data_IF_420366529916
#
_entry.id   IF_420366529916
#
_cell.length_a   1.000
_cell.length_b   1.000
_cell.length_c   1.000
_cell.angle_alpha   90.00
_cell.angle_beta   90.00
_cell.angle_gamma   90.00
#
_symmetry.space_group_name_H-M   'P 1'
#
loop_
_entity.id
_entity.type
_entity.pdbx_description
1 polymer ?
#
# COMPACT_ATOMS: atom_id res chain seq x y z
N UNK A 1 24.21 -29.66 -12.44
CA UNK A 1 23.04 -28.78 -12.10
C UNK A 1 22.85 -27.85 -11.07
N UNK A 2 22.74 -26.21 -11.52
CA UNK A 2 22.90 -25.68 -9.76
C UNK A 2 21.34 -25.72 -9.65
N UNK A 3 20.96 -25.87 -8.09
CA UNK A 3 19.95 -25.89 -7.82
C UNK A 3 19.59 -24.52 -7.65
N UNK A 4 17.97 -24.48 -7.99
CA UNK A 4 17.58 -23.28 -8.30
C UNK A 4 17.96 -22.55 -6.90
N UNK A 5 18.42 -20.88 -7.07
CA UNK A 5 18.37 -19.94 -6.07
C UNK A 5 16.28 -19.87 -5.28
N UNK A 6 16.49 -19.80 -4.04
CA UNK A 6 15.24 -20.46 -3.17
C UNK A 6 14.25 -19.37 -3.63
N UNK A 7 14.63 -18.20 -3.97
CA UNK A 7 13.39 -17.23 -4.69
C UNK A 7 13.43 -17.86 -5.91
N UNK A 8 13.73 -18.43 -6.74
CA UNK A 8 13.36 -18.75 -8.22
C UNK A 8 12.44 -20.17 -7.91
N UNK A 9 12.32 -21.16 -6.78
CA UNK A 9 11.81 -22.18 -6.74
C UNK A 9 10.68 -21.55 -5.51
N UNK A 10 10.29 -20.64 -5.27
CA UNK A 10 9.05 -20.16 -4.53
C UNK A 10 8.49 -19.31 -5.81
N UNK A 11 8.81 -18.83 -6.52
CA UNK A 11 8.14 -18.07 -7.90
C UNK A 11 7.71 -19.59 -8.86
N UNK A 12 8.34 -20.76 -9.14
CA UNK A 12 8.03 -21.35 -9.96
C UNK A 12 7.04 -22.03 -9.03
N UNK A 13 7.01 -22.43 -7.70
CA UNK A 13 5.92 -22.76 -6.90
C UNK A 13 4.79 -22.10 -7.27
N UNK A 14 4.58 -20.52 -6.97
CA UNK A 14 3.42 -19.74 -7.45
C UNK A 14 2.81 -20.02 -8.70
N UNK A 15 3.32 -20.21 -9.50
CA UNK A 15 3.13 -20.24 -11.00
C UNK A 15 2.41 -22.38 -11.51
N UNK A 16 2.32 -22.98 -10.05
CA UNK A 16 2.11 -24.11 -10.40
C UNK A 16 0.31 -24.18 -10.23
N UNK A 17 -0.57 -24.37 -11.08
CA UNK A 17 -1.74 -24.38 -11.04
C UNK A 17 -2.68 -25.57 -9.86
N UNK A 18 -1.43 -26.86 -9.66
CA UNK A 18 -1.98 -27.76 -8.61
C UNK A 18 -1.69 -27.63 -6.87
N UNK A 19 -0.37 -26.70 -7.04
CA UNK A 19 -0.41 -26.23 -5.64
C UNK A 19 -1.16 -24.77 -5.39
N UNK A 20 -1.40 -23.84 -6.31
CA UNK A 20 -2.16 -22.99 -6.55
C UNK A 20 -3.36 -23.39 -5.97
N UNK A 21 -4.30 -24.74 -6.25
CA UNK A 21 -5.21 -24.82 -5.98
C UNK A 21 -5.53 -25.43 -4.51
N UNK A 22 -4.53 -26.26 -4.12
CA UNK A 22 -4.31 -27.02 -2.82
C UNK A 22 -4.19 -26.07 -2.00
N UNK A 23 -3.40 -24.73 -2.22
CA UNK A 23 -3.20 -23.31 -1.30
C UNK A 23 -4.45 -22.46 -0.96
N UNK A 24 -5.15 -22.24 -2.16
CA UNK A 24 -6.20 -21.49 -2.25
C UNK A 24 -7.25 -21.94 -1.42
N UNK A 25 -7.44 -23.61 -1.95
CA UNK A 25 -8.39 -24.80 -1.02
C UNK A 25 -8.35 -24.61 0.70
N UNK A 26 -6.90 -24.59 1.03
CA UNK A 26 -6.48 -24.33 2.81
C UNK A 26 -5.91 -23.04 3.14
N UNK A 27 -4.94 -22.74 2.31
CA UNK A 27 -4.10 -21.98 2.74
C UNK A 27 -4.55 -20.73 3.61
N UNK A 28 -5.99 -19.91 3.28
CA UNK A 28 -7.04 -19.29 3.88
C UNK A 28 -7.02 -19.58 5.25
N UNK A 29 -7.54 -20.63 5.62
CA UNK A 29 -7.48 -21.64 6.90
C UNK A 29 -5.99 -21.97 7.48
N UNK A 30 -5.29 -22.04 6.88
CA UNK A 30 -3.68 -22.59 7.17
C UNK A 30 -2.65 -20.81 7.67
N UNK A 31 -2.92 -19.73 7.85
CA UNK A 31 -2.88 -18.24 8.14
C UNK A 31 -2.47 -17.35 7.05
N UNK A 32 -2.88 -17.43 6.02
CA UNK A 32 -3.41 -16.38 5.07
C UNK A 32 -4.07 -15.51 5.43
N UNK A 33 -5.08 -15.80 6.00
CA UNK A 33 -6.05 -14.71 7.10
C UNK A 33 -5.53 -13.98 7.87
N UNK A 34 -4.24 -14.17 8.57
CA UNK A 34 -3.65 -13.25 8.97
C UNK A 34 -2.89 -11.94 8.43
N UNK A 35 -2.66 -12.25 6.98
CA UNK A 35 -2.15 -11.52 6.15
C UNK A 35 -3.10 -10.63 4.86
N UNK A 36 -4.08 -11.16 4.78
CA UNK A 36 -5.27 -10.79 4.22
C UNK A 36 -6.66 -10.96 4.52
N UNK A 37 -7.48 -10.08 4.52
CA UNK A 37 -8.91 -9.97 5.33
C UNK A 37 -9.63 -10.97 4.45
N UNK A 38 -9.73 -11.80 3.18
CA UNK A 38 -10.32 -12.41 2.97
C UNK A 38 -10.44 -12.39 1.08
N UNK A 39 -10.88 -13.36 0.39
CA UNK A 39 -11.32 -13.40 -0.95
C UNK A 39 -12.41 -12.10 -1.71
N UNK A 40 -13.44 -11.91 -0.58
CA UNK A 40 -14.88 -11.44 -0.68
C UNK A 40 -14.78 -9.89 0.06
N UNK A 41 -15.25 -9.21 -0.60
CA UNK A 41 -15.53 -7.22 -0.31
C UNK A 41 -16.25 -7.58 0.96
N UNK A 42 -17.48 -8.11 1.49
CA UNK A 42 -17.82 -8.68 2.89
C UNK A 42 -16.76 -8.86 3.89
N UNK A 43 -15.76 -10.40 3.18
CA UNK A 43 -14.69 -10.50 4.35
C UNK A 43 -13.79 -8.78 4.98
N UNK A 44 -13.82 -8.39 3.59
CA UNK A 44 -12.67 -7.23 3.76
C UNK A 44 -13.76 -6.17 4.86
N UNK A 45 -14.92 -6.31 4.84
CA UNK A 45 -15.84 -5.52 5.46
C UNK A 45 -16.03 -5.28 6.77
N UNK A 46 -15.87 -7.06 6.72
CA UNK A 46 -16.07 -7.54 8.35
C UNK A 46 -14.53 -7.64 9.09
N UNK A 47 -13.42 -7.47 8.46
CA UNK A 47 -12.09 -7.13 8.91
C UNK A 47 -12.08 -5.84 9.17
N UNK A 48 -12.29 -4.66 8.13
CA UNK A 48 -12.48 -3.26 8.42
C UNK A 48 -13.50 -2.50 9.84
N UNK A 49 -14.86 -3.41 10.09
CA UNK A 49 -15.42 -3.62 11.18
C UNK A 49 -14.63 -3.81 12.48
N UNK A 50 -13.54 -5.01 12.59
CA UNK A 50 -13.20 -4.81 13.37
C UNK A 50 -12.14 -4.39 13.79
N UNK A 51 -11.23 -4.12 12.64
CA UNK A 51 -9.94 -3.39 12.83
C UNK A 51 -10.32 -1.37 13.33
N UNK A 52 -11.62 -1.15 12.97
CA UNK A 52 -12.22 0.23 13.12
C UNK A 52 -12.55 0.37 14.75
N UNK A 53 -13.07 -1.10 15.07
CA UNK A 53 -13.22 -1.18 16.63
C UNK A 53 -12.30 -1.14 17.48
N UNK A 54 -10.54 -1.61 16.85
CA UNK A 54 -9.63 -1.31 17.85
C UNK A 54 -8.83 -0.01 17.87
N UNK A 55 -9.87 0.86 17.24
CA UNK A 55 -9.03 2.26 17.03
C UNK A 55 -8.27 2.17 15.66
N UNK A 56 -7.83 1.48 14.85
CA UNK A 56 -7.64 1.68 13.73
C UNK A 56 -8.25 1.98 12.45
N UNK A 57 -7.45 2.64 11.97
CA UNK A 57 -8.07 2.87 10.20
C UNK A 57 -7.74 2.09 9.07
N UNK A 58 -8.43 2.06 7.88
CA UNK A 58 -7.97 1.13 6.78
C UNK A 58 -7.35 1.49 5.49
N UNK A 59 -6.40 1.09 5.09
CA UNK A 59 -6.74 1.00 3.82
C UNK A 59 -6.47 -0.03 2.83
N UNK A 60 -7.62 -0.28 1.98
CA UNK A 60 -8.02 -1.42 1.43
C UNK A 60 -7.35 -1.62 0.21
N UNK A 61 -7.11 -2.67 -0.31
CA UNK A 61 -6.14 -3.21 -1.99
C UNK A 61 -7.04 -4.38 -2.30
N UNK A 62 -7.63 -4.19 -3.54
CA UNK A 62 -8.15 -5.50 -4.33
C UNK A 62 -6.89 -6.22 -5.06
N UNK A 63 -7.09 -7.22 -5.15
CA UNK A 63 -5.73 -8.08 -5.49
C UNK A 63 -6.51 -9.12 -6.73
N UNK A 64 -5.58 -8.31 -8.07
CA UNK A 64 -6.37 -9.28 -8.90
C UNK A 64 -4.84 -9.80 -10.04
N UNK A 65 -5.48 -10.34 -10.92
CA UNK A 65 -4.71 -10.56 -11.84
C UNK A 65 -4.16 -9.71 -12.68
N UNK A 66 -3.10 -9.41 -13.73
CA UNK A 66 -2.83 -9.02 -14.68
C UNK A 66 -4.04 -8.12 -15.47
N UNK A 67 -4.77 -7.08 -16.11
CA UNK A 67 -5.95 -6.84 -16.73
C UNK A 67 -5.14 -6.81 -18.04
N UNK A 68 -6.34 -6.89 -18.94
CA UNK A 68 -5.89 -7.47 -20.62
C UNK A 68 -6.43 -6.47 -21.45
N UNK A 69 -7.51 -5.88 -21.13
CA UNK A 69 -8.45 -5.54 -21.76
C UNK A 69 -9.26 -4.52 -21.09
N UNK A 70 -10.03 -3.08 -21.78
CA UNK A 70 -10.66 -1.92 -21.18
C UNK A 70 -11.80 -2.58 -20.22
N UNK A 71 -12.31 -3.96 -20.39
CA UNK A 71 -13.88 -4.61 -19.99
C UNK A 71 -12.84 -4.66 -18.34
N UNK A 72 -12.11 -5.25 -18.26
CA UNK A 72 -11.27 -5.95 -17.33
C UNK A 72 -10.73 -4.39 -16.56
N UNK A 73 -10.10 -3.72 -16.62
CA UNK A 73 -10.24 -2.48 -16.18
C UNK A 73 -11.24 -1.65 -15.47
N UNK A 74 -12.05 -1.54 -16.29
CA UNK A 74 -13.80 -0.66 -16.13
C UNK A 74 -13.88 -1.77 -14.86
N UNK A 75 -13.88 -3.16 -14.47
CA UNK A 75 -14.49 -3.89 -13.62
C UNK A 75 -13.91 -3.73 -12.22
N UNK A 76 -12.18 -3.86 -12.29
CA UNK A 76 -11.36 -3.23 -11.22
C UNK A 76 -12.00 -1.77 -10.50
N UNK A 77 -12.44 -0.82 -11.66
CA UNK A 77 -12.59 0.12 -11.03
C UNK A 77 -14.11 0.16 -10.27
N UNK A 78 -15.42 -0.82 -10.96
CA UNK A 78 -16.16 -0.55 -10.20
C UNK A 78 -16.34 -1.22 -8.95
N UNK A 79 -15.60 -2.49 -9.30
CA UNK A 79 -15.22 -2.85 -6.99
C UNK A 79 -14.62 -1.74 -6.44
N UNK A 80 -13.76 -1.22 -6.61
CA UNK A 80 -13.19 0.22 -5.51
C UNK A 80 -14.84 0.80 -5.39
N UNK A 81 -15.23 1.77 -6.58
CA UNK A 81 -16.33 2.48 -6.59
C UNK A 81 -17.51 1.46 -5.53
N UNK A 82 -17.84 0.28 -5.25
CA UNK A 82 -18.42 -0.28 -4.34
C UNK A 82 -18.05 -0.52 -3.16
N UNK A 83 -16.62 -0.71 -3.14
CA UNK A 83 -15.86 -0.86 -1.60
C UNK A 83 -16.18 0.92 -1.08
N UNK A 84 -15.93 1.86 -1.75
CA UNK A 84 -16.14 3.02 -1.25
C UNK A 84 -17.54 3.21 -0.53
N UNK A 85 -18.46 2.49 -1.29
CA UNK A 85 -20.23 3.05 -1.00
C UNK A 85 -20.11 1.74 0.29
N UNK A 86 -19.45 1.00 0.47
CA UNK A 86 -19.95 -0.06 1.52
C UNK A 86 -19.27 0.51 2.81
N UNK A 87 -18.04 1.20 2.74
CA UNK A 87 -17.49 1.83 3.91
C UNK A 87 -18.11 2.76 3.74
N UNK A 88 -18.70 3.80 3.34
CA UNK A 88 -20.00 5.03 3.92
C UNK A 88 -21.09 4.21 4.07
N UNK A 89 -21.41 3.60 3.70
CA UNK A 89 -22.94 3.02 4.39
C UNK A 89 -22.78 2.02 5.95
N UNK A 90 -21.76 1.93 6.42
CA UNK A 90 -21.64 1.35 7.52
C UNK A 90 -20.41 2.51 8.32
N UNK A 91 -20.12 3.61 7.87
CA UNK A 91 -19.58 4.51 8.40
C UNK A 91 -18.28 4.12 9.05
N UNK A 92 -17.22 3.34 7.98
CA UNK A 92 -16.10 3.11 8.49
C UNK A 92 -14.91 4.00 7.80
N UNK A 93 -13.92 4.32 8.92
CA UNK A 93 -12.61 4.56 8.81
C UNK A 93 -11.62 3.79 8.07
N UNK A 94 -12.32 3.89 6.40
CA UNK A 94 -11.48 2.94 5.57
C UNK A 94 -11.76 3.67 4.04
N UNK A 95 -10.31 3.26 3.74
CA UNK A 95 -10.11 4.05 2.13
C UNK A 95 -9.18 3.26 1.27
N UNK A 96 -9.62 3.85 0.03
CA UNK A 96 -8.78 2.19 -0.65
C UNK A 96 -7.22 2.77 -1.35
N UNK A 97 -6.68 1.72 -1.94
CA UNK A 97 -5.22 1.76 -2.70
C UNK A 97 -5.42 1.17 -3.79
N UNK A 98 -4.88 1.52 -4.75
CA UNK A 98 -4.58 0.94 -5.88
C UNK A 98 -3.57 1.23 -6.81
N UNK A 99 -3.40 0.26 -7.78
CA UNK A 99 -2.24 0.06 -9.13
C UNK A 99 -2.83 0.67 -10.19
N UNK A 100 -1.82 1.35 -10.66
CA UNK A 100 -2.96 2.52 -12.15
C UNK A 100 -2.44 1.04 -13.12
N UNK A 101 -1.59 0.33 -13.52
CA UNK A 101 -1.70 -1.06 -13.89
C UNK A 101 -2.84 -1.54 -14.09
N UNK A 102 -3.60 -1.77 -13.07
CA UNK A 102 -4.79 -2.65 -12.66
C UNK A 102 -6.14 -1.82 -12.95
N UNK A 103 -5.57 -0.45 -13.75
CA UNK A 103 -6.90 0.16 -14.21
C UNK A 103 -6.19 0.54 -15.36
N UNK A 104 -5.32 -0.66 -16.09
CA UNK A 104 -4.83 -0.14 -17.63
C UNK A 104 -4.14 0.69 -18.12
N UNK A 105 -2.81 0.92 -17.22
CA UNK A 105 -1.34 2.17 -18.01
C UNK A 105 -0.92 1.58 -18.52
N UNK A 106 -0.53 0.28 -18.53
CA UNK A 106 -0.43 -0.40 -19.66
C UNK A 106 -0.62 -0.47 -20.76
N UNK A 107 -2.26 -0.65 -20.94
CA UNK A 107 -2.90 -0.75 -21.88
C UNK A 107 -2.85 1.01 -22.85
N UNK A 108 -3.45 1.89 -22.00
CA UNK A 108 -3.55 3.39 -22.11
C UNK A 108 -3.32 4.13 -20.95
N UNK A 109 -2.78 5.34 -20.88
CA UNK A 109 -2.82 6.06 -19.67
C UNK A 109 -4.06 6.88 -19.60
N UNK A 110 -4.53 7.05 -20.77
CA UNK A 110 -5.99 8.17 -20.52
C UNK A 110 -7.51 7.08 -19.86
N UNK A 111 -6.86 5.58 -20.32
CA UNK A 111 -7.80 4.73 -19.88
C UNK A 111 -7.78 4.66 -18.45
N UNK A 112 -6.61 4.58 -17.85
CA UNK A 112 -6.09 4.58 -16.61
C UNK A 112 -6.42 5.76 -16.04
N UNK A 113 -6.08 6.75 -16.17
CA UNK A 113 -6.73 7.82 -15.88
C UNK A 113 -8.54 8.49 -15.81
N UNK A 114 -9.24 7.40 -16.50
CA UNK A 114 -10.71 7.77 -16.74
C UNK A 114 -11.65 6.44 -15.48
N UNK A 115 -10.49 5.35 -15.45
CA UNK A 115 -10.50 4.85 -14.30
C UNK A 115 -10.38 5.05 -13.13
N UNK A 116 -9.34 6.07 -12.98
CA UNK A 116 -9.42 6.20 -11.27
C UNK A 116 -9.79 7.19 -11.52
N UNK A 117 -10.26 8.71 -12.19
CA UNK A 117 -11.27 9.51 -11.98
C UNK A 117 -12.51 9.09 -11.73
N UNK A 118 -12.91 7.59 -12.08
CA UNK A 118 -13.94 7.66 -11.57
C UNK A 118 -14.38 6.86 -10.04
N UNK A 119 -12.76 6.03 -9.56
CA UNK A 119 -13.04 5.90 -8.33
C UNK A 119 -12.75 7.35 -7.40
N UNK A 120 -11.89 8.38 -7.86
CA UNK A 120 -11.94 9.57 -6.89
C UNK A 120 -12.84 10.23 -6.88
N UNK A 121 -13.97 10.46 -8.22
CA UNK A 121 -15.49 11.23 -7.73
C UNK A 121 -16.00 10.43 -6.85
N UNK A 122 -16.19 9.30 -7.11
CA UNK A 122 -17.02 8.17 -6.01
C UNK A 122 -16.43 8.41 -4.41
N UNK A 123 -14.97 8.42 -4.57
CA UNK A 123 -14.86 8.98 -3.11
C UNK A 123 -15.18 10.13 -2.79
N UNK A 124 -14.98 10.80 -3.08
CA UNK A 124 -15.75 11.78 -2.75
C UNK A 124 -16.91 12.00 -2.32
N UNK A 125 -17.90 12.07 -3.16
CA UNK A 125 -19.11 11.69 -3.31
C UNK A 125 -19.40 10.93 -1.62
N UNK A 126 -18.10 9.73 -1.25
CA UNK A 126 -18.70 9.53 -0.34
C UNK A 126 -18.08 9.73 1.10
N UNK A 127 -16.91 11.15 0.75
CA UNK A 127 -16.23 11.29 1.98
C UNK A 127 -14.68 11.11 2.06
N UNK A 128 -14.78 10.03 1.48
CA UNK A 128 -13.19 9.29 1.40
C UNK A 128 -12.21 9.81 0.65
N UNK A 129 -10.69 9.38 0.85
CA UNK A 129 -9.72 9.19 0.34
C UNK A 129 -9.45 8.43 -0.72
N UNK A 130 -8.61 8.29 -1.43
CA UNK A 130 -7.68 7.57 -2.40
C UNK A 130 -6.27 7.36 -2.50
N UNK A 131 -5.38 6.42 -2.54
CA UNK A 131 -4.35 6.18 -3.00
C UNK A 131 -3.77 5.27 -4.38
N UNK A 132 -3.07 6.32 -5.16
CA UNK A 132 -2.25 5.54 -6.20
C UNK A 132 -0.78 4.60 -5.28
N UNK A 133 -1.24 3.72 -5.60
CA UNK A 133 -0.37 2.76 -4.96
C UNK A 133 1.12 3.26 -6.11
N UNK A 134 2.43 3.30 -5.89
CA UNK A 134 3.90 3.33 -6.57
C UNK A 134 4.13 2.29 -7.06
N UNK A 135 4.33 1.73 -8.45
CA UNK A 135 4.76 0.43 -9.00
C UNK A 135 6.41 0.71 -9.19
N UNK A 136 6.75 -0.37 -9.96
CA UNK A 136 8.17 -0.06 -10.52
C UNK A 136 8.44 0.95 -11.05
N UNK A 137 10.21 0.84 -10.69
CA UNK A 137 10.60 2.96 -11.56
C UNK A 137 10.19 3.17 -13.09
N UNK A 138 9.57 2.32 -14.24
CA UNK A 138 9.14 2.66 -15.73
C UNK A 138 7.75 3.37 -15.21
N UNK A 139 6.69 2.90 -14.18
CA UNK A 139 5.18 3.38 -14.00
C UNK A 139 5.31 4.69 -13.49
N UNK A 140 6.60 5.55 -12.27
CA UNK A 140 6.51 6.37 -11.89
C UNK A 140 6.05 7.75 -12.63
N UNK A 141 6.53 7.98 -13.70
CA UNK A 141 6.20 8.99 -14.37
C UNK A 141 4.76 8.88 -14.92
N UNK A 142 4.05 8.00 -15.12
CA UNK A 142 2.57 7.56 -15.74
C UNK A 142 1.95 7.56 -14.55
N UNK A 143 2.32 7.65 -13.05
CA UNK A 143 1.72 7.53 -12.20
C UNK A 143 1.76 8.75 -12.21
N UNK A 144 2.62 9.68 -11.84
CA UNK A 144 2.80 11.07 -11.32
C UNK A 144 1.85 11.83 -11.93
N UNK A 145 2.03 12.02 -13.40
CA UNK A 145 1.05 12.50 -14.34
C UNK A 145 -0.74 12.47 -14.13
N UNK A 146 -0.82 11.46 -14.14
CA UNK A 146 -2.37 10.73 -13.13
C UNK A 146 -2.63 11.66 -12.19
N UNK A 147 -1.89 11.55 -11.03
CA UNK A 147 -1.52 12.18 -9.89
C UNK A 147 -2.34 13.77 -10.05
N UNK A 148 -1.33 14.40 -10.78
CA UNK A 148 -1.62 15.56 -11.31
C UNK A 148 -2.85 16.12 -11.61
N UNK A 149 -3.20 15.33 -12.58
CA UNK A 149 -4.89 15.18 -13.18
C UNK A 149 -5.60 15.25 -12.46
N UNK A 150 -5.54 14.13 -11.35
CA UNK A 150 -6.33 14.21 -10.54
C UNK A 150 -6.89 15.12 -9.59
N UNK A 151 -5.69 15.46 -9.18
CA UNK A 151 -5.01 16.43 -7.88
C UNK A 151 -5.66 17.97 -8.13
N UNK A 152 -5.56 18.32 -9.20
CA UNK A 152 -6.29 19.86 -9.64
C UNK A 152 -7.63 19.70 -9.44
N UNK A 153 -8.34 18.28 -9.61
CA UNK A 153 -9.86 18.19 -9.61
C UNK A 153 -10.31 17.95 -8.02
N UNK A 154 -9.93 17.10 -7.27
CA UNK A 154 -10.17 16.21 -5.94
C UNK A 154 -8.78 16.39 -5.00
N UNK A 155 -9.27 17.08 -3.44
CA UNK A 155 -8.42 17.57 -2.65
C UNK A 155 -7.97 15.99 -1.97
N UNK A 156 -8.49 14.96 -2.06
CA UNK A 156 -8.50 14.21 -1.17
C UNK A 156 -7.78 12.83 -2.30
N UNK A 157 -7.03 13.14 -3.29
CA UNK A 157 -6.43 11.91 -3.75
C UNK A 157 -4.80 12.19 -3.59
N UNK A 158 -4.19 10.92 -3.40
CA UNK A 158 -2.86 10.86 -2.59
C UNK A 158 -2.34 9.86 -3.79
N UNK A 159 -0.80 10.12 -3.68
CA UNK A 159 0.10 9.48 -4.00
C UNK A 159 1.52 8.36 -3.27
N UNK A 160 1.85 7.48 -3.65
CA UNK A 160 3.24 6.99 -2.92
C UNK A 160 4.67 7.41 -3.52
N UNK A 161 5.60 7.54 -3.18
CA UNK A 161 6.50 7.75 -2.94
C UNK A 161 7.72 6.84 -2.51
N UNK A 162 8.81 6.49 -3.23
CA UNK A 162 9.60 5.24 -2.41
C UNK A 162 11.47 5.61 -2.92
N UNK A 163 11.39 5.48 -1.33
CA UNK A 163 12.68 6.04 -0.54
C UNK A 163 14.01 5.45 -1.53
N UNK A 164 14.06 4.04 -1.74
CA UNK A 164 14.79 3.52 -2.57
C UNK A 164 15.04 4.42 -3.92
N UNK A 165 14.75 4.97 -4.60
CA UNK A 165 14.93 5.76 -5.74
C UNK A 165 15.16 6.83 -5.68
N UNK A 166 16.65 7.54 -6.54
CA UNK A 166 17.53 8.63 -6.30
C UNK A 166 16.14 9.67 -6.61
N UNK A 167 15.41 9.59 -7.84
CA UNK A 167 14.66 10.36 -8.11
C UNK A 167 13.54 10.83 -7.21
N UNK A 168 13.11 10.15 -6.29
CA UNK A 168 11.98 10.46 -5.29
C UNK A 168 11.88 12.10 -4.66
N UNK A 169 13.25 12.23 -4.27
CA UNK A 169 13.58 13.62 -3.61
C UNK A 169 12.80 14.77 -4.78
N UNK A 170 13.36 14.60 -5.97
CA UNK A 170 13.43 15.84 -7.09
C UNK A 170 11.47 15.29 -7.30
N UNK A 171 11.26 14.62 -7.42
CA UNK A 171 9.69 14.28 -7.35
C UNK A 171 8.63 14.59 -6.21
N UNK A 172 9.38 14.54 -4.90
CA UNK A 172 8.28 15.17 -3.86
C UNK A 172 8.93 17.12 -4.14
N UNK A 173 9.68 17.27 -4.03
CA UNK A 173 9.88 18.73 -4.42
C UNK A 173 8.93 19.10 -5.41
N UNK A 174 8.73 18.44 -6.31
CA UNK A 174 7.86 19.13 -7.74
C UNK A 174 6.30 18.90 -7.19
N UNK A 175 6.46 18.10 -5.86
CA UNK A 175 4.59 17.97 -5.60
C UNK A 175 4.68 18.67 -4.35
N UNK A 176 4.96 18.88 -4.09
CA UNK A 176 5.04 20.08 -2.81
C UNK A 176 4.24 21.14 -2.75
N UNK A 177 4.15 21.92 -4.12
CA UNK A 177 3.22 22.94 -4.08
C UNK A 177 1.93 22.75 -4.30
N UNK A 178 1.35 21.69 -4.37
CA UNK A 178 0.23 21.18 -4.65
C UNK A 178 -0.47 20.52 -3.23
N UNK A 179 0.58 20.83 -2.01
CA UNK A 179 -0.10 20.37 -0.71
C UNK A 179 -0.60 19.17 -1.02
N UNK A 180 0.84 18.02 -0.94
CA UNK A 180 0.06 16.64 -1.89
C UNK A 180 0.01 15.70 -0.46
N UNK A 181 -0.79 14.82 -0.64
CA UNK A 181 -1.42 13.92 -0.12
C UNK A 181 -0.43 12.48 -0.27
N UNK A 182 1.02 12.05 0.11
CA UNK A 182 1.53 11.44 -0.23
C UNK A 182 2.03 10.37 0.60
N UNK A 183 2.17 9.22 0.57
CA UNK A 183 2.77 8.23 1.34
C UNK A 183 4.05 7.82 0.88
N UNK A 184 5.18 8.11 2.17
CA UNK A 184 6.41 7.68 1.82
C UNK A 184 6.36 5.98 2.50
N UNK A 185 6.80 5.25 1.46
CA UNK A 185 7.60 4.14 1.64
C UNK A 185 9.38 4.05 1.32
N UNK A 186 9.66 2.48 1.43
CA UNK A 186 11.17 2.38 1.50
C UNK A 186 11.28 2.12 -0.23
N UNK A 187 10.19 1.60 -0.67
CA UNK A 187 10.13 0.66 -2.21
C UNK A 187 10.36 -1.37 -2.23
N UNK A 188 9.07 -1.57 -2.83
CA UNK A 188 9.25 -3.09 -2.99
C UNK A 188 9.42 -3.87 -3.72
N UNK A 189 9.90 -3.03 -4.82
CA UNK A 189 10.42 -4.22 -6.54
C UNK A 189 12.28 -4.01 -6.10
N UNK A 190 12.37 -5.05 -6.97
CA UNK A 190 13.87 -4.99 -7.55
C UNK A 190 14.25 -4.50 -8.95
N UNK A 191 14.49 -3.42 -8.06
CA UNK A 191 15.24 -2.06 -9.12
C UNK A 191 16.87 -2.42 -9.91
N UNK A 192 17.31 -2.04 -10.35
CA UNK A 192 18.55 -1.91 -10.60
C UNK A 192 19.39 -0.55 -9.99
N UNK A 193 20.36 -0.96 -9.69
CA UNK A 193 21.40 -0.03 -8.89
C UNK A 193 21.81 1.54 -9.68
N UNK A 194 21.04 1.08 -11.02
CA UNK A 194 21.28 2.45 -11.84
C UNK A 194 20.05 3.28 -11.26
N UNK A 195 18.97 2.83 -11.25
CA UNK A 195 17.78 3.74 -10.70
C UNK A 195 17.67 3.69 -8.85
N UNK A 196 18.21 3.25 -8.45
CA UNK A 196 18.01 2.86 -6.90
C UNK A 196 18.98 2.62 -6.13
N UNK A 197 19.48 3.20 -4.56
CA UNK A 197 19.79 2.73 -3.56
C UNK A 197 20.01 1.24 -3.87
N UNK A 198 21.21 0.73 -3.48
CA UNK A 198 21.82 -0.63 -3.19
C UNK A 198 21.33 -1.05 -1.58
N UNK A 199 22.47 -0.17 -0.67
CA UNK A 199 22.53 -0.06 0.34
C UNK A 199 21.13 0.39 1.31
N UNK A 200 20.97 -0.94 2.73
CA UNK A 200 19.79 -0.44 3.42
C UNK A 200 20.06 0.63 3.81
N UNK A 201 21.61 1.05 4.39
CA UNK A 201 21.42 2.39 5.38
C UNK A 201 21.10 3.62 4.31
N UNK A 202 21.29 3.64 3.07
CA UNK A 202 21.20 4.72 1.95
C UNK A 202 19.75 5.23 1.82
N UNK A 203 18.71 4.06 1.73
CA UNK A 203 17.36 3.86 1.97
C UNK A 203 16.88 4.09 2.78
N UNK A 204 17.36 3.87 4.26
CA UNK A 204 16.83 4.34 5.27
C UNK A 204 16.82 6.10 5.78
N UNK A 205 18.25 6.32 4.80
CA UNK A 205 18.66 7.98 5.16
C UNK A 205 18.03 8.52 4.05
N UNK A 206 17.17 8.16 2.63
CA UNK A 206 16.88 8.84 2.08
C UNK A 206 15.16 8.61 2.60
N UNK A 207 14.70 7.81 3.18
CA UNK A 207 13.11 7.46 3.60
C UNK A 207 12.81 8.49 4.60
N UNK A 208 14.25 8.82 5.90
CA UNK A 208 14.25 9.93 6.83
C UNK A 208 14.26 11.20 6.46
N UNK A 209 14.94 11.56 5.15
CA UNK A 209 14.91 12.87 4.23
C UNK A 209 13.45 12.86 3.73
N UNK A 210 13.17 12.04 2.99
CA UNK A 210 11.77 12.07 2.34
C UNK A 210 10.21 12.57 2.89
N UNK A 211 10.80 12.19 4.28
CA UNK A 211 9.57 12.25 5.38
C UNK A 211 9.81 13.81 6.21
N UNK A 212 11.08 13.81 6.32
CA UNK A 212 10.65 14.79 7.31
C UNK A 212 11.18 16.21 6.28
N UNK A 213 11.02 16.36 4.87
CA UNK A 213 10.97 17.22 3.87
C UNK A 213 9.01 17.48 3.47
N UNK A 214 8.34 16.10 3.64
CA UNK A 214 7.39 16.39 3.11
C UNK A 214 6.16 16.54 4.72
N UNK A 215 6.99 16.40 5.81
CA UNK A 215 6.15 16.94 6.90
C UNK A 215 6.29 18.17 6.96
N UNK A 216 7.53 18.85 6.33
CA UNK A 216 7.91 20.73 6.40
C UNK A 216 6.58 21.17 5.25
N UNK A 217 6.63 20.38 4.17
CA UNK A 217 5.04 21.31 3.50
C UNK A 217 3.96 21.40 3.74
N UNK A 218 3.11 21.41 3.05
CA UNK A 218 1.53 21.82 3.57
C UNK A 218 0.70 20.78 3.52
N UNK A 219 1.10 19.54 2.87
CA UNK A 219 0.00 18.58 2.81
C UNK A 219 0.41 17.64 3.66
N UNK A 220 -0.63 16.12 3.16
CA UNK A 220 -1.03 15.45 4.46
C UNK A 220 0.42 14.23 4.57
N UNK A 221 1.21 14.10 5.05
CA UNK A 221 2.41 12.60 4.87
C UNK A 221 1.59 11.46 5.45
N UNK A 222 1.17 10.39 4.93
CA UNK A 222 1.22 8.76 5.31
C UNK A 222 2.62 8.30 5.44
N UNK A 223 3.44 7.87 6.78
CA UNK A 223 4.12 7.58 7.34
C UNK A 223 4.59 5.90 7.56
N UNK A 224 4.47 5.16 5.72
CA UNK A 224 4.50 3.54 5.70
C UNK A 224 5.18 3.16 5.80
N UNK A 225 5.65 2.13 7.72
CA UNK A 225 6.84 2.17 7.63
C UNK A 225 6.76 0.79 8.91
N UNK A 226 6.93 0.26 9.06
CA UNK A 226 7.73 -0.70 10.79
C UNK A 226 8.51 -0.59 11.16
N UNK A 227 9.70 0.35 10.19
CA UNK A 227 10.87 0.76 11.23
C UNK A 227 10.63 1.24 12.41
N UNK A 228 10.81 1.25 13.95
CA UNK A 228 10.72 1.79 15.09
C UNK A 228 11.50 2.99 14.87
N UNK A 229 13.05 2.84 14.32
CA UNK A 229 13.80 3.67 14.27
C UNK A 229 13.30 5.29 13.42
N UNK A 230 12.59 4.72 12.44
CA UNK A 230 12.29 5.71 11.47
C UNK A 230 10.95 6.18 11.95
N UNK A 231 10.29 5.53 12.79
CA UNK A 231 9.21 5.83 12.98
C UNK A 231 9.48 6.96 14.70
N UNK A 232 10.04 6.72 15.24
CA UNK A 232 10.96 7.76 16.11
C UNK A 232 11.23 8.98 15.72
N UNK A 233 12.10 8.68 14.58
CA UNK A 233 13.03 10.46 13.81
C UNK A 233 11.59 11.03 13.52
N UNK A 234 10.32 10.15 12.86
CA UNK A 234 9.50 11.06 12.36
C UNK A 234 8.69 11.69 13.54
N UNK A 235 7.81 10.76 14.71
CA UNK A 235 7.90 11.65 15.55
C UNK A 235 8.45 12.88 15.99
N UNK A 236 9.69 12.78 16.43
CA UNK A 236 10.91 13.85 16.98
C UNK A 236 10.36 14.83 15.78
N UNK A 237 10.46 14.42 14.04
CA UNK A 237 10.46 15.54 13.26
C UNK A 237 8.98 16.50 14.02
N UNK A 238 8.24 15.83 14.06
CA UNK A 238 6.54 16.16 13.96
C UNK A 238 6.84 16.85 15.08
N UNK A 239 7.33 17.11 16.20
CA UNK A 239 7.17 17.19 17.34
C UNK A 239 8.11 18.62 17.49
N UNK A 240 9.45 18.67 16.75
CA UNK A 240 9.60 19.62 16.82
C UNK A 240 9.24 21.19 15.73
N UNK A 241 8.69 20.60 14.91
CA UNK A 241 7.96 21.46 13.72
C UNK A 241 6.56 21.60 14.45
N UNK A 242 6.02 21.26 15.54
CA UNK A 242 4.97 21.56 16.24
C UNK A 242 3.33 21.06 15.81
N UNK A 243 3.93 20.27 15.04
CA UNK A 243 3.15 19.72 13.76
C UNK A 243 1.53 18.81 14.68
N UNK A 244 0.25 19.20 14.57
CA UNK A 244 -0.61 18.51 15.01
C UNK A 244 -0.88 16.75 14.54
N UNK A 245 -1.35 16.07 15.72
CA UNK A 245 -1.39 15.03 14.98
C UNK A 245 -2.11 14.45 14.42
N UNK A 246 -3.45 14.66 14.41
CA UNK A 246 -4.26 14.67 13.61
C UNK A 246 -4.17 15.84 12.54
N UNK A 247 -4.73 15.23 11.01
CA UNK A 247 -4.94 16.12 9.95
C UNK A 247 -3.92 16.36 9.10
N UNK A 248 -2.37 15.92 9.29
CA UNK A 248 -1.32 16.58 8.82
C UNK A 248 -0.31 15.66 8.30
N UNK A 249 -0.51 14.13 9.47
CA UNK A 249 0.13 13.01 9.26
C UNK A 249 -0.07 11.41 9.50
N UNK A 250 -0.10 10.56 9.51
CA UNK A 250 -0.27 9.36 9.99
C UNK A 250 0.37 8.31 9.82
N UNK A 251 0.48 7.00 10.62
CA UNK A 251 1.42 6.32 10.21
C UNK A 251 0.49 4.60 9.83
N UNK A 252 1.40 4.37 8.70
CA UNK A 252 0.31 3.03 8.01
C UNK A 252 1.73 2.11 7.86
N UNK A 253 0.63 0.68 8.70
CA UNK A 253 1.10 -0.65 8.86
C UNK A 253 0.83 -1.92 8.06
N UNK A 254 1.24 -2.44 7.46
CA UNK A 254 0.69 -3.50 6.96
C UNK A 254 0.00 -4.00 8.00
N UNK A 255 -1.28 -4.90 7.79
CA UNK A 255 -2.11 -5.89 8.35
C UNK A 255 -1.41 -7.11 8.32
N UNK A 256 -1.74 -7.74 9.85
CA UNK A 256 -1.09 -9.07 10.07
C UNK A 256 0.44 -8.61 10.77
N UNK A 257 1.37 -7.71 10.68
CA UNK A 257 2.21 -7.44 10.81
C UNK A 257 2.62 -6.64 11.99
N UNK A 258 1.81 -5.16 11.69
CA UNK A 258 2.38 -4.12 12.40
C UNK A 258 1.40 -3.43 13.49
N UNK A 259 0.35 -4.45 13.70
CA UNK A 259 -0.04 -4.14 14.95
C UNK A 259 0.08 -4.40 16.52
N UNK A 260 1.11 -4.88 16.33
CA UNK A 260 1.68 -4.26 17.76
C UNK A 260 2.59 -3.19 18.35
N UNK A 261 2.79 -2.93 16.68
CA UNK A 261 3.44 -1.13 16.84
C UNK A 261 2.62 0.31 16.56
N UNK A 262 1.72 -0.49 15.71
CA UNK A 262 0.23 0.35 15.97
C UNK A 262 -0.50 0.47 16.95
N UNK A 263 -0.69 -0.36 17.70
CA UNK A 263 -1.34 -0.15 19.20
C UNK A 263 -0.32 0.48 20.09
N UNK A 264 0.82 0.33 20.50
CA UNK A 264 2.21 1.46 20.83
C UNK A 264 1.46 2.97 20.35
N UNK A 265 1.03 2.79 19.24
CA UNK A 265 1.36 4.24 18.42
C UNK A 265 -0.26 5.11 18.89
N UNK A 266 -0.89 4.19 18.47
CA UNK A 266 -2.63 4.65 18.98
C UNK A 266 -2.74 4.82 20.43
N UNK A 267 -1.96 4.50 21.47
CA UNK A 267 -1.71 4.59 23.04
C UNK A 267 -1.13 6.03 22.94
N UNK A 268 -0.04 6.33 22.11
CA UNK A 268 0.68 8.07 21.90
C UNK A 268 -0.39 8.68 21.57
N UNK A 269 -1.59 8.48 21.23
CA UNK A 269 -2.46 9.51 20.08
C UNK A 269 -2.30 9.46 18.75
N UNK A 270 -1.37 8.71 18.32
CA UNK A 270 -1.49 8.94 16.53
C UNK A 270 -2.05 8.26 16.54
N UNK A 271 -2.42 8.59 14.82
CA UNK A 271 -3.67 8.13 13.95
C UNK A 271 -2.42 7.34 13.37
N UNK A 272 -3.27 6.18 13.17
CA UNK A 272 -2.63 4.65 12.51
C UNK A 272 -3.59 3.72 11.31
N UNK A 273 -3.31 3.52 10.51
CA UNK A 273 -4.10 3.15 9.33
C UNK A 273 -3.36 1.73 8.98
N UNK A 274 -4.06 0.66 9.31
CA UNK A 274 -3.75 -0.61 8.77
C UNK A 274 -3.82 -1.03 7.04
N UNK A 275 -2.78 -1.66 6.47
CA UNK A 275 -3.08 -1.55 4.85
C UNK A 275 -3.42 -3.05 4.76
N UNK A 276 -4.76 -3.45 4.04
CA UNK A 276 -5.61 -4.45 4.20
C UNK A 276 -5.69 -4.99 2.61
N UNK A 277 -5.31 -6.41 2.11
CA UNK A 277 -5.33 -6.56 1.12
C UNK A 277 -6.31 -7.92 1.06
N UNK A 278 -7.08 -7.95 0.17
CA UNK A 278 -8.04 -8.92 -0.03
C UNK A 278 -8.48 -8.94 -1.37
N UNK A 279 -9.16 -10.23 -1.93
CA UNK A 279 -9.40 -10.75 -2.97
C UNK A 279 -8.72 -12.10 -3.70
N UNK A 280 -9.63 -12.74 -4.47
CA UNK A 280 -9.29 -14.31 -4.85
C UNK A 280 -7.89 -14.38 -5.41
N UNK A 281 -6.84 -13.42 -5.49
CA UNK A 281 -5.11 -13.38 -5.94
C UNK A 281 -4.40 -13.14 -4.92
N UNK A 282 -4.86 -13.37 -3.68
CA UNK A 282 -3.99 -13.72 -2.60
C UNK A 282 -2.59 -14.21 -2.79
N UNK A 283 -2.94 -15.67 -3.47
CA UNK A 283 -1.88 -16.91 -3.17
C UNK A 283 -0.39 -16.45 -3.83
N UNK A 284 -0.93 -15.82 -4.58
CA UNK A 284 0.24 -15.25 -5.89
C UNK A 284 1.08 -13.85 -5.03
N UNK A 285 0.44 -12.86 -4.92
CA UNK A 285 0.38 -11.84 -4.01
C UNK A 285 1.39 -12.45 -2.72
N UNK A 286 0.57 -13.57 -1.72
CA UNK A 286 1.76 -13.43 -0.51
C UNK A 286 2.98 -14.92 -0.81
N UNK A 287 3.02 -15.35 -1.83
CA UNK A 287 4.32 -15.83 -2.70
C UNK A 287 5.40 -14.81 -3.00
N UNK A 288 4.59 -13.85 -3.63
CA UNK A 288 5.88 -12.34 -3.97
C UNK A 288 6.63 -12.03 -2.78
N UNK A 289 5.44 -11.54 -1.98
CA UNK A 289 5.60 -11.21 -0.41
C UNK A 289 7.23 -11.82 0.08
N UNK A 290 6.70 -13.39 0.17
CA UNK A 290 7.98 -14.17 0.65
C UNK A 290 8.89 -14.16 0.21
N UNK A 291 9.30 -14.31 -1.54
CA UNK A 291 10.37 -14.19 -2.30
C UNK A 291 10.66 -12.92 -2.07
N UNK A 292 10.33 -11.64 -1.73
CA UNK A 292 11.06 -10.67 -2.16
C UNK A 292 12.06 -10.13 -1.00
N UNK A 293 12.08 -10.92 0.48
CA UNK A 293 12.67 -11.20 1.18
C UNK A 293 12.68 -12.03 1.85
N UNK A 294 13.35 -12.67 1.89
CA UNK A 294 13.76 -14.27 2.32
C UNK A 294 13.36 -14.25 4.40
N UNK A 295 14.66 -13.20 5.00
CA UNK A 295 14.18 -12.74 6.02
C UNK A 295 12.65 -12.51 6.36
N UNK A 296 11.85 -11.88 5.54
CA UNK A 296 10.29 -12.66 5.90
C UNK A 296 9.50 -13.69 6.14
N UNK A 297 10.30 -14.82 5.54
CA UNK A 297 10.23 -16.15 5.45
C UNK A 297 10.28 -16.70 6.81
N UNK A 298 11.36 -16.29 7.21
CA UNK A 298 12.02 -16.37 9.09
C UNK A 298 10.73 -15.84 9.92
N UNK A 299 10.55 -14.47 9.28
CA UNK A 299 9.43 -13.69 10.23
C UNK A 299 8.12 -14.59 10.13
N UNK A 300 8.00 -15.06 9.32
CA UNK A 300 6.45 -15.60 8.63
C UNK A 300 6.46 -17.16 9.70
N UNK A 301 7.33 -18.00 9.21
CA UNK A 301 7.62 -19.24 10.50
C UNK A 301 7.61 -18.91 11.52
N UNK A 302 8.44 -18.12 12.11
CA UNK A 302 7.76 -17.92 13.22
C UNK A 302 6.87 -17.65 13.64
N UNK A 303 6.37 -16.98 12.74
CA UNK A 303 4.96 -16.15 13.48
C UNK A 303 3.58 -17.45 13.71
N UNK A 304 4.12 -18.05 12.37
CA UNK A 304 3.07 -19.21 12.18
C UNK A 304 3.09 -20.69 13.21
N UNK A 305 3.98 -20.49 13.73
CA UNK A 305 4.48 -21.53 15.09
C UNK A 305 4.55 -21.18 16.60
N UNK A 306 3.94 -19.84 16.60
CA UNK A 306 3.48 -19.43 17.97
C UNK A 306 2.08 -19.16 18.18
N UNK A 307 1.28 -19.81 17.64
CA UNK A 307 -0.18 -20.45 18.09
C UNK A 307 -1.00 -21.25 17.55
N UNK A 308 0.13 -22.39 17.19
CA UNK A 308 -0.87 -23.53 17.43
C UNK A 308 -1.05 -24.06 18.72
#
# INVERSE_FOLDING_TARGET
>A
MALPSLRTAILAAADNATARRVVTRYGMRLGARRFVAGETADELLAAARRVNGEGFAVSATFLGESVRDATETAAVSDEYCALLRGFAAEALDATVAFKLTHLGLDIDPELALQNAARIASTAAECGSSVRMDMEQSQYVDGTLQIYRRLRDRYADVGCALQAYLYRSRDDLDALLPLAPNVRIVKGAYLEPASVAYASRSDVDGSYVRLVELALLGDGFTAIATHDRKIIERAIATAQRCALPTRGRFEFELLYGIGEPIGRELLQRGYRVRLLISYGGYWFPYLMRRLAERPANLAFFLKNALTRL
#
